data_IF_265750398758
#
_entry.id   IF_265750398758
#
_cell.length_a   1.000
_cell.length_b   1.000
_cell.length_c   1.000
_cell.angle_alpha   90.00
_cell.angle_beta   90.00
_cell.angle_gamma   90.00
#
_symmetry.space_group_name_H-M   'P 1'
#
loop_
_entity.id
_entity.type
_entity.pdbx_description
1 polymer ?
#
# COMPACT_ATOMS: atom_id res chain seq x y z
N UNK A 1 5.99 7.38 10.19
CA UNK A 1 6.77 7.07 10.80
C UNK A 1 6.80 5.40 10.78
N UNK A 2 8.59 5.18 10.64
CA UNK A 2 9.45 3.71 10.39
C UNK A 2 9.13 3.03 11.74
N UNK A 3 7.86 1.69 11.45
CA UNK A 3 7.92 0.90 12.63
C UNK A 3 8.88 -0.38 12.95
N UNK A 4 9.32 -0.64 11.90
CA UNK A 4 10.07 -1.80 11.65
C UNK A 4 11.22 -1.42 10.50
N UNK A 5 12.01 -1.81 10.71
CA UNK A 5 13.99 -1.19 9.98
C UNK A 5 14.24 -2.17 10.28
N UNK A 6 15.95 -3.06 8.91
CA UNK A 6 16.72 -3.69 9.19
C UNK A 6 17.81 -2.41 9.82
N UNK A 7 18.49 -2.93 10.70
CA UNK A 7 19.77 -2.35 11.11
C UNK A 7 19.92 -2.03 12.64
N UNK A 8 18.95 -1.19 12.78
CA UNK A 8 18.91 -0.72 14.34
C UNK A 8 18.54 -1.02 15.48
N UNK A 9 18.13 -2.92 15.11
CA UNK A 9 17.97 -3.77 15.98
C UNK A 9 18.46 -5.06 15.27
N UNK A 10 19.14 -5.50 16.54
CA UNK A 10 19.72 -7.52 16.17
C UNK A 10 18.75 -8.26 15.72
N UNK A 11 17.73 -8.09 15.59
CA UNK A 11 16.66 -8.72 15.29
C UNK A 11 15.49 -8.12 14.77
N UNK A 12 14.72 -8.61 13.63
CA UNK A 12 13.50 -7.56 13.21
C UNK A 12 12.12 -9.19 12.48
N UNK A 13 11.04 -8.31 13.15
CA UNK A 13 10.05 -9.74 13.05
C UNK A 13 9.38 -9.30 11.55
N UNK A 14 9.85 -10.55 10.75
CA UNK A 14 9.27 -10.21 9.40
C UNK A 14 7.62 -11.24 9.18
N UNK A 15 7.01 -10.20 8.39
CA UNK A 15 5.76 -10.34 8.41
C UNK A 15 5.95 -11.38 6.93
N UNK A 16 5.52 -12.87 6.97
CA UNK A 16 5.57 -13.36 5.92
C UNK A 16 3.78 -14.05 5.30
N UNK A 17 3.58 -13.50 4.44
CA UNK A 17 1.69 -13.48 4.25
C UNK A 17 1.75 -14.67 2.58
N UNK A 18 0.86 -14.79 2.72
CA UNK A 18 0.45 -15.74 1.22
C UNK A 18 0.59 -17.53 1.93
N UNK A 19 0.76 -18.58 0.87
CA UNK A 19 0.86 -18.32 -0.55
C UNK A 19 -0.81 -17.94 -1.08
N UNK A 20 -0.77 -16.50 -2.19
CA UNK A 20 -2.47 -16.25 -2.96
C UNK A 20 -2.08 -16.95 -3.89
N UNK A 21 -3.60 -16.88 -4.08
CA UNK A 21 -4.27 -17.62 -5.53
C UNK A 21 -3.63 -16.42 -6.46
N UNK A 22 -3.35 -16.97 -7.73
CA UNK A 22 -2.80 -16.23 -8.66
C UNK A 22 -3.11 -16.79 -10.25
N UNK A 23 -3.76 -16.31 -11.17
CA UNK A 23 -4.26 -16.55 -12.26
C UNK A 23 -3.39 -16.05 -13.44
N UNK A 24 -3.69 -16.39 -15.09
CA UNK A 24 -2.78 -15.88 -16.25
C UNK A 24 -3.81 -14.70 -16.63
N UNK A 25 -2.90 -14.02 -16.49
CA UNK A 25 -3.35 -12.56 -16.96
C UNK A 25 -2.65 -11.53 -15.69
N UNK A 26 -2.58 -11.89 -14.57
CA UNK A 26 -2.40 -10.70 -13.23
C UNK A 26 -1.28 -10.32 -13.44
N UNK A 27 -1.23 -9.07 -13.33
CA UNK A 27 0.43 -8.00 -13.30
C UNK A 27 0.16 -7.44 -11.54
N UNK A 28 1.19 -8.26 -11.54
CA UNK A 28 1.96 -7.56 -9.97
C UNK A 28 3.29 -6.28 -9.84
N UNK A 29 2.32 -5.11 -9.35
CA UNK A 29 3.64 -4.40 -9.14
C UNK A 29 4.33 -4.23 -7.96
N UNK A 30 5.61 -4.11 -7.88
CA UNK A 30 6.10 -3.92 -6.36
C UNK A 30 6.95 -2.82 -6.79
N UNK A 31 6.80 -1.97 -5.67
CA UNK A 31 7.46 -0.48 -5.54
C UNK A 31 7.92 0.24 -4.62
N UNK A 32 8.80 1.13 -4.59
CA UNK A 32 8.95 1.67 -3.18
C UNK A 32 7.87 2.90 -2.77
N UNK A 33 8.02 3.96 -1.88
CA UNK A 33 7.40 4.57 -1.19
C UNK A 33 7.63 5.87 -2.27
N UNK A 34 8.82 6.18 -2.94
CA UNK A 34 8.84 6.98 -3.99
C UNK A 34 7.98 7.05 -4.89
N UNK A 35 7.35 5.99 -5.64
CA UNK A 35 6.97 6.13 -6.84
C UNK A 35 5.51 6.12 -6.19
N UNK A 36 4.66 5.49 -5.50
CA UNK A 36 3.52 5.32 -4.65
C UNK A 36 2.93 6.72 -3.89
N UNK A 37 3.97 7.64 -3.48
CA UNK A 37 4.04 8.52 -3.34
C UNK A 37 3.79 9.98 -4.05
N UNK A 38 4.26 9.36 -5.41
CA UNK A 38 3.90 10.19 -6.50
C UNK A 38 2.55 10.14 -7.64
N UNK A 39 2.52 8.76 -7.87
CA UNK A 39 1.26 8.47 -8.61
C UNK A 39 0.37 7.69 -7.58
N UNK A 40 -1.25 7.81 -8.30
CA UNK A 40 -2.23 7.16 -7.69
C UNK A 40 -2.12 5.64 -8.17
N UNK A 41 -3.16 4.76 -7.55
CA UNK A 41 -2.87 3.21 -7.22
C UNK A 41 -3.73 2.71 -9.02
N UNK A 42 -4.62 3.62 -9.29
CA UNK A 42 -5.04 3.74 -10.48
C UNK A 42 -4.17 4.22 -11.91
N UNK A 43 -3.17 5.04 -11.74
CA UNK A 43 -2.80 5.22 -12.92
C UNK A 43 -0.95 4.53 -12.79
N UNK A 44 -1.01 3.56 -12.19
CA UNK A 44 -0.14 2.81 -11.76
C UNK A 44 -0.81 1.39 -12.61
N UNK A 45 -2.35 0.86 -12.22
CA UNK A 45 -2.39 0.49 -12.99
C UNK A 45 -2.92 0.30 -14.77
N UNK A 46 -3.35 1.60 -14.78
CA UNK A 46 -3.46 1.98 -16.29
C UNK A 46 -2.34 1.29 -16.66
N UNK A 47 -1.20 2.17 -16.04
CA UNK A 47 0.65 2.29 -17.32
C UNK A 47 0.54 0.66 -17.23
N UNK A 48 0.40 -0.46 -16.21
CA UNK A 48 0.68 -1.78 -15.88
C UNK A 48 0.11 -2.88 -16.95
N UNK A 49 -0.69 -2.35 -17.03
CA UNK A 49 -1.72 -2.92 -17.88
C UNK A 49 -1.84 -2.80 -18.95
N UNK A 50 -1.75 -1.53 -19.58
CA UNK A 50 -1.38 -1.55 -21.08
C UNK A 50 0.12 -1.22 -21.97
N UNK A 51 1.20 -1.35 -21.06
CA UNK A 51 2.53 -0.93 -21.51
C UNK A 51 3.22 -2.95 -21.20
N UNK A 52 4.30 -2.66 -22.11
CA UNK A 52 4.71 -4.46 -21.57
C UNK A 52 5.70 -3.92 -20.33
N UNK A 53 5.81 -4.91 -19.42
CA UNK A 53 6.48 -4.46 -17.67
C UNK A 53 7.86 -3.93 -18.16
N UNK A 54 9.09 -4.10 -19.05
CA UNK A 54 9.64 -3.16 -19.15
C UNK A 54 9.42 -1.48 -19.46
N UNK A 55 8.78 -1.57 -20.62
CA UNK A 55 8.17 0.02 -20.79
C UNK A 55 7.52 0.85 -19.52
N UNK A 56 6.82 -0.19 -19.08
CA UNK A 56 6.01 0.34 -17.96
C UNK A 56 7.02 1.03 -16.73
N UNK A 57 7.92 -0.09 -16.22
CA UNK A 57 8.74 0.55 -15.28
C UNK A 57 9.36 1.86 -15.66
N UNK A 58 9.93 1.69 -16.57
CA UNK A 58 10.60 3.09 -17.36
C UNK A 58 9.50 4.19 -16.93
N UNK A 59 7.97 4.36 -17.62
CA UNK A 59 7.10 5.47 -17.75
C UNK A 59 7.00 5.91 -16.20
N UNK A 60 6.69 4.75 -15.80
CA UNK A 60 6.23 4.92 -13.82
C UNK A 60 7.64 5.79 -13.34
N UNK A 61 8.62 5.51 -13.80
CA UNK A 61 9.77 6.18 -12.65
C UNK A 61 10.19 7.29 -13.39
N UNK A 62 9.62 7.76 -14.94
CA UNK A 62 9.43 8.86 -15.42
C UNK A 62 8.60 9.85 -15.09
N UNK A 63 7.67 9.38 -14.86
CA UNK A 63 6.33 10.04 -14.67
C UNK A 63 6.05 10.87 -12.74
N UNK A 64 6.76 10.08 -12.09
CA UNK A 64 7.27 10.04 -10.99
C UNK A 64 7.94 11.43 -10.30
N UNK A 65 9.43 10.85 -11.22
CA UNK A 65 10.31 11.76 -11.57
C UNK A 65 10.11 13.73 -12.06
N UNK A 66 8.89 13.43 -12.90
CA UNK A 66 8.06 14.54 -13.54
C UNK A 66 7.19 15.36 -12.26
N UNK A 67 6.80 14.68 -11.85
CA UNK A 67 6.06 15.15 -10.39
C UNK A 67 6.87 15.39 -9.00
N UNK A 68 7.87 15.28 -9.50
CA UNK A 68 9.19 16.00 -8.27
C UNK A 68 10.19 14.89 -7.43
N UNK A 69 9.93 13.51 -7.73
CA UNK A 69 10.78 12.59 -7.65
C UNK A 69 11.69 12.98 -6.02
N UNK A 70 10.96 12.75 -5.46
CA UNK A 70 12.00 13.44 -3.88
C UNK A 70 12.50 12.33 -3.01
N UNK A 71 12.32 11.02 -3.32
CA UNK A 71 12.81 9.95 -2.56
C UNK A 71 13.17 9.02 -3.73
N UNK A 72 13.94 8.24 -3.64
CA UNK A 72 14.60 7.11 -4.62
C UNK A 72 13.34 5.69 -5.10
N UNK A 73 13.67 5.95 -6.42
CA UNK A 73 12.26 5.37 -7.17
C UNK A 73 13.00 4.40 -7.22
N UNK A 74 12.30 2.96 -6.62
CA UNK A 74 12.53 1.31 -7.29
C UNK A 74 10.96 0.78 -7.80
N UNK A 75 11.20 0.40 -8.93
CA UNK A 75 9.84 -0.88 -9.31
C UNK A 75 9.67 -1.98 -10.53
N UNK A 76 8.84 -2.37 -10.22
CA UNK A 76 9.01 -4.09 -10.39
C UNK A 76 7.58 -5.04 -11.05
N UNK A 77 7.80 -5.14 -12.12
CA UNK A 77 6.22 -5.79 -12.45
C UNK A 77 6.70 -6.87 -12.97
N UNK A 78 5.51 -7.82 -12.42
CA UNK A 78 5.59 -9.16 -13.02
C UNK A 78 4.39 -9.25 -13.44
N UNK A 79 4.11 -10.20 -15.16
CA UNK A 79 2.84 -10.53 -15.33
C UNK A 79 3.08 -11.89 -15.91
N UNK A 80 1.61 -12.28 -15.28
CA UNK A 80 1.87 -13.89 -15.22
C UNK A 80 1.37 -14.54 -16.64
N UNK A 81 1.87 -15.21 -16.74
CA UNK A 81 1.74 -15.86 -18.90
C UNK A 81 0.40 -16.94 -18.51
N UNK A 82 -0.04 -17.79 -19.25
CA UNK A 82 -0.34 -19.21 -19.34
C UNK A 82 0.11 -20.05 -18.55
N UNK A 83 -0.77 -20.35 -17.76
CA UNK A 83 -0.34 -21.55 -16.75
C UNK A 83 0.25 -22.55 -17.38
N UNK A 84 1.62 -23.21 -17.47
CA UNK A 84 1.70 -24.64 -18.34
C UNK A 84 0.90 -25.65 -17.52
N UNK A 85 0.95 -26.20 -18.72
CA UNK A 85 -0.60 -28.10 -18.36
C UNK A 85 0.07 -28.72 -17.10
N UNK A 86 1.69 -28.88 -17.05
CA UNK A 86 2.07 -29.99 -16.26
C UNK A 86 1.64 -29.14 -15.01
N UNK A 87 1.57 -28.22 -13.98
CA UNK A 87 1.98 -27.67 -12.82
C UNK A 87 0.46 -28.12 -12.27
N UNK A 88 0.77 -29.14 -11.26
CA UNK A 88 -0.35 -29.20 -10.39
C UNK A 88 -0.94 -27.66 -9.47
N UNK A 89 -2.77 -27.46 -10.10
CA UNK A 89 -3.52 -26.56 -9.37
C UNK A 89 -4.04 -27.04 -8.61
N UNK A 90 -3.61 -27.13 -7.15
CA UNK A 90 -4.32 -27.87 -6.28
C UNK A 90 -4.53 -26.26 -5.65
N UNK A 91 -5.79 -26.26 -4.70
CA UNK A 91 -6.46 -25.18 -3.94
C UNK A 91 -5.01 -24.90 -2.71
N UNK A 92 -4.76 -23.72 -3.06
CA UNK A 92 -3.61 -23.79 -1.84
C UNK A 92 -4.31 -23.49 -0.59
N UNK A 93 -4.64 -23.98 0.15
CA UNK A 93 -4.77 -23.47 2.40
C UNK A 93 -3.65 -22.64 2.40
N UNK A 94 -4.08 -21.28 2.30
CA UNK A 94 -3.63 -20.26 3.03
C UNK A 94 -4.23 -20.48 4.08
N UNK A 95 -2.72 -20.63 5.04
CA UNK A 95 -2.91 -20.79 6.56
C UNK A 95 -3.53 -19.28 6.85
N UNK A 96 -5.01 -19.58 7.59
CA UNK A 96 -5.29 -18.39 8.59
C UNK A 96 -4.48 -18.25 9.39
N UNK A 97 -3.79 -17.14 9.70
CA UNK A 97 -3.25 -16.44 10.97
C UNK A 97 -4.43 -16.74 11.98
N UNK A 98 -5.31 -17.09 13.12
CA UNK A 98 -6.13 -17.00 13.78
C UNK A 98 -5.74 -16.17 14.57
N UNK A 99 -6.00 -14.40 14.97
CA UNK A 99 -5.45 -13.43 15.50
C UNK A 99 -6.29 -13.89 16.87
N UNK A 100 -5.72 -14.91 17.52
CA UNK A 100 -5.91 -14.91 19.19
C UNK A 100 -6.68 -14.09 19.73
N UNK A 101 -8.02 -14.11 20.12
CA UNK A 101 -8.46 -12.41 20.88
C UNK A 101 -7.89 -12.54 21.73
N UNK A 102 -7.10 -11.66 22.37
CA UNK A 102 -6.44 -11.26 23.28
C UNK A 102 -7.21 -11.21 24.67
N UNK A 103 -6.68 -12.37 24.90
CA UNK A 103 -7.50 -13.17 26.63
C UNK A 103 -6.77 -12.51 28.02
N UNK A 104 -5.19 -12.04 27.46
CA UNK A 104 -4.64 -11.17 28.33
C UNK A 104 -5.60 -9.95 28.85
N UNK A 105 -6.33 -9.12 28.13
CA UNK A 105 -7.42 -8.15 28.43
C UNK A 105 -8.26 -8.34 29.33
N UNK A 106 -8.88 -9.72 29.05
CA UNK A 106 -10.70 -10.67 29.93
C UNK A 106 -9.48 -11.17 31.56
N UNK A 107 -8.38 -11.20 31.65
CA UNK A 107 -7.52 -11.54 32.48
C UNK A 107 -7.41 -10.66 33.27
N UNK A 108 -7.43 -9.45 32.84
CA UNK A 108 -6.72 -8.55 33.80
C UNK A 108 -7.64 -7.46 34.16
N UNK A 109 -8.60 -7.50 33.37
CA UNK A 109 -9.94 -6.92 33.77
C UNK A 109 -10.47 -7.96 35.14
N UNK A 110 -11.07 -9.20 34.80
CA UNK A 110 -11.55 -10.14 35.53
C UNK A 110 -10.58 -9.49 37.05
N UNK A 111 -9.06 -9.96 37.30
CA UNK A 111 -8.66 -9.56 38.46
C UNK A 111 -8.96 -8.22 39.00
N UNK A 112 -9.13 -7.43 38.17
CA UNK A 112 -9.40 -5.94 38.51
C UNK A 112 -10.81 -5.89 39.66
N UNK A 113 -11.69 -6.49 39.10
CA UNK A 113 -13.31 -6.72 39.41
C UNK A 113 -13.13 -7.28 40.66
N UNK A 114 -12.66 -8.82 40.74
CA UNK A 114 -12.59 -9.76 42.17
C UNK A 114 -11.56 -8.74 43.12
N UNK A 115 -10.65 -8.03 42.70
CA UNK A 115 -10.25 -7.18 44.00
C UNK A 115 -10.79 -6.16 43.74
N UNK A 116 -11.74 -5.39 43.87
CA UNK A 116 -12.64 -4.70 43.47
C UNK A 116 -13.70 -5.12 44.75
N UNK A 117 -14.62 -6.45 44.31
CA UNK A 117 -15.27 -6.69 45.58
C UNK A 117 -14.53 -7.42 46.65
N UNK A 118 -13.60 -7.84 46.60
CA UNK A 118 -13.12 -7.80 48.15
C UNK A 118 -12.96 -6.62 48.97
N UNK A 119 -12.33 -5.72 48.34
CA UNK A 119 -11.96 -3.81 48.68
C UNK A 119 -13.87 -3.86 48.95
N UNK A 120 -14.72 -4.08 48.48
CA UNK A 120 -16.17 -3.65 48.61
C UNK A 120 -16.72 -4.88 50.23
N UNK A 121 -16.24 -6.05 50.34
CA UNK A 121 -16.16 -7.10 51.50
C UNK A 121 -15.65 -6.79 52.95
N UNK A 122 -14.58 -6.34 52.80
CA UNK A 122 -13.76 -5.67 53.38
C UNK A 122 -13.78 -5.30 54.60
N UNK A 123 -14.67 -3.93 54.56
CA UNK A 123 -15.69 -3.07 55.64
C UNK A 123 -16.27 -3.88 56.29
N UNK A 124 -17.36 -4.86 55.89
CA UNK A 124 -17.41 -5.91 56.90
C UNK A 124 -17.27 -6.72 58.36
N UNK A 125 -15.55 -6.74 57.54
CA UNK A 125 -14.77 -7.34 58.97
C UNK A 125 -13.96 -6.20 59.85
N UNK A 126 -14.78 -5.54 60.02
CA UNK A 126 -14.20 -4.14 60.91
C UNK A 126 -12.59 -3.60 59.59
N UNK A 127 -12.56 -4.39 58.60
CA UNK A 127 -11.25 -3.43 58.24
C UNK A 127 -11.16 -2.53 57.31
N UNK A 128 -12.35 -1.79 58.04
CA UNK A 128 -12.90 -0.55 56.91
C UNK A 128 -11.41 0.49 56.27
N UNK A 129 -10.47 0.67 56.95
CA UNK A 129 -9.66 1.77 55.86
C UNK A 129 -8.86 0.54 54.79
N UNK A 130 -8.94 -0.40 55.40
CA UNK A 130 -7.99 -1.43 54.27
C UNK A 130 -8.84 -1.87 52.88
N UNK A 131 -9.91 -1.78 53.23
CA UNK A 131 -11.12 -2.05 52.49
C UNK A 131 -11.04 -0.63 51.29
N UNK A 132 -10.83 0.57 51.62
CA UNK A 132 -11.35 1.63 51.20
C UNK A 132 -10.12 2.20 49.91
N UNK A 133 -8.71 1.21 50.83
CA UNK A 133 -7.90 1.33 49.58
C UNK A 133 -7.81 0.63 48.80
N UNK A 134 -7.98 -0.15 49.01
CA UNK A 134 -8.29 -1.34 47.91
C UNK A 134 -8.86 -0.96 46.82
N UNK A 135 -9.98 0.03 47.21
CA UNK A 135 -11.53 0.33 46.32
C UNK A 135 -10.46 1.11 45.63
N UNK A 136 -9.84 2.36 45.89
CA UNK A 136 -9.14 3.06 45.34
C UNK A 136 -8.15 2.91 44.54
N UNK A 137 -6.87 1.95 45.06
CA UNK A 137 -6.50 1.03 43.76
C UNK A 137 -6.78 0.50 42.48
N UNK A 138 -7.85 -0.05 42.78
CA UNK A 138 -8.72 -1.00 41.54
C UNK A 138 -9.21 0.18 40.85
N UNK A 139 -9.88 0.98 40.95
CA UNK A 139 -10.95 1.89 40.37
C UNK A 139 -9.89 2.95 38.86
N UNK A 140 -8.18 3.15 40.14
CA UNK A 140 -7.45 3.64 39.24
C UNK A 140 -6.86 2.60 38.13
N UNK A 141 -6.27 1.54 38.83
CA UNK A 141 -6.28 0.67 38.20
C UNK A 141 -7.03 0.01 36.94
N UNK A 142 -8.22 0.16 37.11
CA UNK A 142 -9.28 0.07 35.79
C UNK A 142 -9.85 1.04 34.91
N UNK A 143 -9.11 2.62 35.63
CA UNK A 143 -8.85 3.40 34.68
C UNK A 143 -7.92 3.36 33.90
N UNK A 144 -6.66 3.33 34.33
CA UNK A 144 -5.79 3.06 33.40
C UNK A 144 -5.96 2.11 32.16
N UNK A 145 -6.43 1.01 32.66
CA UNK A 145 -6.11 -0.72 32.04
C UNK A 145 -7.38 -0.23 30.88
N UNK A 146 -8.62 0.62 30.76
CA UNK A 146 -9.51 0.97 29.93
C UNK A 146 -8.64 2.37 29.23
N UNK A 147 -7.90 2.95 29.38
CA UNK A 147 -7.13 3.85 28.79
C UNK A 147 -6.52 3.38 27.71
N UNK A 148 -5.44 2.32 28.59
CA UNK A 148 -4.18 1.61 27.71
C UNK A 148 -5.18 0.65 26.77
N UNK A 149 -6.84 -0.10 26.92
CA UNK A 149 -7.11 -0.61 25.80
C UNK A 149 -8.07 -0.10 24.71
N UNK A 150 -8.18 1.11 24.98
CA UNK A 150 -8.79 2.76 24.10
C UNK A 150 -7.83 2.61 23.10
N UNK A 151 -6.62 2.97 23.80
CA UNK A 151 -5.23 3.60 22.94
C UNK A 151 -4.89 2.53 21.75
N UNK A 152 -4.70 1.19 22.27
CA UNK A 152 -4.46 -0.15 21.89
C UNK A 152 -5.70 -0.41 20.92
N UNK A 153 -6.91 0.01 21.12
CA UNK A 153 -8.22 -0.37 20.31
C UNK A 153 -7.34 0.73 18.90
N UNK A 154 -7.71 1.63 19.52
CA UNK A 154 -7.27 3.31 18.26
C UNK A 154 -5.97 2.90 17.57
N UNK A 155 -4.98 2.47 18.07
CA UNK A 155 -4.00 1.98 17.21
C UNK A 155 -4.32 1.18 15.83
N UNK A 156 -4.96 0.05 16.71
CA UNK A 156 -5.41 -1.19 15.85
C UNK A 156 -6.79 -0.61 14.49
N UNK A 157 -7.42 0.67 14.91
CA UNK A 157 -8.21 0.94 14.15
C UNK A 157 -7.41 1.87 13.04
N UNK A 158 -6.44 2.93 13.64
CA UNK A 158 -5.51 3.44 12.42
C UNK A 158 -4.91 2.83 12.06
N UNK A 159 -4.47 1.86 12.07
CA UNK A 159 -4.20 0.32 11.32
C UNK A 159 -4.86 0.06 9.68
N UNK A 160 -6.33 -0.04 10.81
CA UNK A 160 -7.20 -0.58 9.79
C UNK A 160 -8.17 0.21 8.90
N UNK A 161 -7.41 1.55 9.24
CA UNK A 161 -8.25 2.48 8.14
C UNK A 161 -7.15 3.08 6.59
N UNK A 162 -7.20 1.60 6.15
CA UNK A 162 -7.03 2.01 4.49
C UNK A 162 -7.92 1.76 3.83
N UNK A 163 -8.79 2.82 3.07
CA UNK A 163 -10.64 2.36 2.63
C UNK A 163 -10.50 0.96 1.74
N UNK A 164 -9.13 0.67 0.98
CA UNK A 164 -9.29 -0.03 0.50
C UNK A 164 -8.27 -1.91 -0.11
N UNK A 165 -7.97 -2.48 0.93
CA UNK A 165 -7.53 -3.42 1.88
C UNK A 165 -8.57 -4.09 2.31
N UNK A 166 -8.75 -4.98 1.72
CA UNK A 166 -9.77 -6.44 1.78
C UNK A 166 -8.94 -7.02 3.02
N UNK A 167 -9.66 -7.38 4.16
CA UNK A 167 -9.40 -8.16 5.12
C UNK A 167 -8.80 -9.41 4.23
N UNK A 168 -7.30 -9.36 4.84
CA UNK A 168 -6.73 -10.92 4.33
C UNK A 168 -5.80 -10.66 3.44
N UNK A 169 -5.91 -9.46 2.49
CA UNK A 169 -4.70 -9.29 1.15
C UNK A 169 -3.96 -8.38 1.44
N UNK A 170 -2.43 -8.57 1.69
CA UNK A 170 -1.12 -7.65 1.66
C UNK A 170 -1.26 -6.81 0.55
N UNK A 171 -1.81 -6.68 -0.62
CA UNK A 171 -2.20 -5.76 -1.94
C UNK A 171 -3.27 -5.05 -2.22
N UNK A 172 -2.87 -4.05 -2.54
CA UNK A 172 -4.04 -3.19 -3.30
C UNK A 172 -4.69 -3.41 -4.28
N UNK A 173 -5.70 -3.57 -5.10
CA UNK A 173 -5.76 -3.41 -6.41
C UNK A 173 -6.38 -2.36 -6.66
N UNK A 174 -5.99 -1.86 -8.57
CA UNK A 174 -6.67 -1.14 -8.44
C UNK A 174 -7.42 -1.12 -10.21
N UNK A 175 -8.08 -0.32 -10.29
CA UNK A 175 -8.82 -0.38 -11.63
C UNK A 175 -7.72 0.25 -12.86
N UNK A 176 -7.63 -1.17 -13.42
CA UNK A 176 -6.60 -0.84 -14.77
C UNK A 176 -7.29 -0.60 -15.88
N UNK A 177 -8.55 -0.40 -16.14
CA UNK A 177 -9.06 0.36 -17.22
C UNK A 177 -8.63 2.02 -17.80
N UNK A 178 -7.68 2.25 -18.83
CA UNK A 178 -7.06 3.15 -19.56
C UNK A 178 -8.50 3.92 -19.60
N UNK A 179 -7.71 5.57 -19.38
CA UNK A 179 -9.20 6.44 -19.69
C UNK A 179 -8.70 7.52 -20.50
N UNK A 180 -9.75 8.16 -21.34
CA UNK A 180 -8.72 9.24 -22.08
C UNK A 180 -8.42 10.38 -21.55
N UNK A 181 -8.70 10.67 -19.68
CA UNK A 181 -8.22 11.81 -19.04
C UNK A 181 -7.08 11.57 -19.00
N UNK A 182 -6.56 10.33 -18.76
CA UNK A 182 -5.24 9.97 -18.65
C UNK A 182 -4.09 10.19 -19.46
N UNK A 183 -4.76 9.46 -20.37
CA UNK A 183 -4.08 9.92 -21.84
C UNK A 183 -3.61 11.39 -21.99
N UNK A 184 -4.65 12.16 -21.71
CA UNK A 184 -4.56 13.48 -22.18
C UNK A 184 -3.72 14.31 -21.42
N UNK A 185 -3.61 13.79 -20.05
CA UNK A 185 -2.42 14.28 -19.24
C UNK A 185 -0.96 14.09 -19.75
N UNK A 186 -0.82 12.50 -20.28
CA UNK A 186 0.49 12.34 -20.73
C UNK A 186 0.59 13.35 -21.95
N UNK A 187 -0.10 13.44 -23.21
CA UNK A 187 -0.45 14.11 -23.93
C UNK A 187 0.05 15.76 -23.44
N UNK A 188 -0.33 16.19 -22.52
CA UNK A 188 0.08 17.50 -21.98
C UNK A 188 1.67 17.40 -21.26
N UNK A 189 1.68 16.77 -20.87
CA UNK A 189 3.33 16.48 -20.55
C UNK A 189 4.06 16.36 -21.14
N UNK A 190 3.74 15.27 -22.00
CA UNK A 190 4.78 15.14 -23.43
C UNK A 190 4.66 16.83 -23.75
N UNK A 191 4.00 17.16 -24.33
CA UNK A 191 4.25 18.80 -24.56
C UNK A 191 4.82 19.73 -23.63
N UNK A 192 4.56 19.69 -22.65
CA UNK A 192 5.62 20.79 -21.45
C UNK A 192 7.30 19.98 -21.91
N UNK A 193 7.01 19.01 -21.52
CA UNK A 193 8.76 18.39 -21.55
C UNK A 193 9.13 19.01 -23.28
N UNK A 194 8.65 18.76 -24.38
CA UNK A 194 9.31 19.38 -25.41
C UNK A 194 9.58 20.73 -25.38
N UNK A 195 8.57 21.13 -24.78
CA UNK A 195 8.72 22.91 -25.01
C UNK A 195 10.20 23.14 -23.85
N UNK A 196 10.02 22.95 -22.72
CA UNK A 196 11.03 23.18 -22.17
C UNK A 196 12.29 22.38 -22.31
N UNK A 197 12.49 21.07 -22.98
CA UNK A 197 13.61 20.52 -23.67
C UNK A 197 14.23 21.62 -24.72
N UNK A 198 13.80 22.34 -25.57
CA UNK A 198 13.76 23.31 -26.51
C UNK A 198 14.40 24.86 -26.18
N UNK A 199 13.78 24.87 -24.80
CA UNK A 199 14.29 26.51 -23.82
C UNK A 199 15.52 26.27 -23.10
N UNK A 200 15.81 25.13 -22.57
CA UNK A 200 16.94 24.41 -22.25
C UNK A 200 18.14 23.72 -23.04
N UNK A 201 17.61 23.64 -24.20
CA UNK A 201 18.77 23.60 -25.22
C UNK A 201 19.31 21.91 -24.60
N UNK A 202 18.08 21.28 -24.27
CA UNK A 202 18.65 19.82 -24.42
C UNK A 202 19.47 19.15 -25.04
N UNK A 203 19.96 18.11 -24.66
CA UNK A 203 20.77 17.14 -26.03
C UNK A 203 19.50 15.77 -26.22
N UNK A 204 18.73 15.83 -26.92
CA UNK A 204 17.63 15.08 -27.71
C UNK A 204 17.25 13.99 -28.59
N UNK A 205 17.49 12.83 -28.79
CA UNK A 205 16.99 12.66 -30.48
C UNK A 205 15.99 12.97 -30.98
N UNK A 206 15.86 14.32 -31.24
CA UNK A 206 14.57 14.61 -31.94
C UNK A 206 13.77 13.66 -33.00
N UNK A 207 14.56 13.04 -34.05
CA UNK A 207 14.08 12.12 -34.88
C UNK A 207 13.07 11.03 -34.37
N UNK A 208 13.65 10.57 -32.99
CA UNK A 208 13.35 9.44 -32.47
C UNK A 208 11.83 9.78 -31.23
N UNK A 209 12.14 11.21 -30.62
CA UNK A 209 10.93 11.59 -30.41
C UNK A 209 9.83 12.03 -31.28
N UNK A 210 10.37 12.74 -32.40
CA UNK A 210 9.62 13.13 -33.02
C UNK A 210 8.09 12.08 -34.15
N UNK A 211 9.01 10.93 -34.31
CA UNK A 211 8.10 9.58 -34.79
C UNK A 211 7.07 9.33 -33.98
N UNK A 212 7.68 9.03 -32.49
CA UNK A 212 6.62 8.71 -31.26
C UNK A 212 5.95 9.97 -30.83
N UNK A 213 5.71 10.93 -31.20
CA UNK A 213 4.81 11.94 -30.57
C UNK A 213 3.68 11.97 -31.63
N UNK A 214 4.47 11.73 -33.03
CA UNK A 214 3.17 12.01 -34.16
C UNK A 214 2.30 10.95 -34.21
N UNK A 215 2.79 9.75 -33.67
CA UNK A 215 2.24 8.43 -33.81
C UNK A 215 1.27 8.58 -32.62
N UNK A 216 1.68 8.90 -31.28
CA UNK A 216 1.22 9.07 -30.05
C UNK A 216 -0.36 9.97 -30.78
N UNK A 217 -0.15 11.47 -31.35
CA UNK A 217 -1.48 11.93 -31.10
C UNK A 217 -1.79 11.74 -32.48
N UNK A 218 -1.57 10.82 -33.69
CA UNK A 218 -2.20 10.51 -34.31
C UNK A 218 -3.31 8.94 -34.02
N UNK A 219 -3.15 8.49 -33.04
CA UNK A 219 -3.62 6.73 -32.25
C UNK A 219 -4.57 7.53 -31.25
N UNK A 220 -4.19 8.89 -30.47
CA UNK A 220 -5.04 9.52 -29.58
C UNK A 220 -6.48 10.25 -30.10
N UNK A 221 -6.08 10.67 -31.44
CA UNK A 221 -7.01 11.44 -32.56
C UNK A 221 -7.65 10.31 -32.98
N UNK A 222 -7.44 9.27 -33.49
CA UNK A 222 -8.09 7.62 -33.52
C UNK A 222 -8.82 7.01 -32.79
N UNK A 223 -9.34 7.84 -31.47
CA UNK A 223 -9.29 7.07 -30.40
C UNK A 223 -8.84 5.83 -29.70
N UNK A 224 -8.01 5.34 -29.99
CA UNK A 224 -6.91 4.17 -29.98
C UNK A 224 -5.86 4.50 -28.45
N UNK A 225 -6.36 4.48 -27.55
CA UNK A 225 -5.81 4.98 -26.48
C UNK A 225 -4.90 4.32 -25.67
N UNK A 226 -4.75 2.93 -25.91
CA UNK A 226 -3.12 2.08 -25.86
C UNK A 226 -2.86 2.47 -26.71
N UNK A 227 -2.52 2.72 -28.08
CA UNK A 227 -1.34 2.54 -28.77
C UNK A 227 -1.02 4.05 -28.68
N UNK A 228 -2.02 5.34 -28.22
CA UNK A 228 -1.56 6.23 -27.76
C UNK A 228 -0.28 6.64 -26.67
N UNK A 229 -0.87 6.30 -25.52
CA UNK A 229 -0.26 5.74 -24.65
C UNK A 229 1.44 5.35 -24.37
N UNK A 230 1.37 4.18 -25.56
CA UNK A 230 2.37 3.77 -25.71
C UNK A 230 3.21 4.50 -26.86
N UNK A 231 3.15 4.97 -27.54
CA UNK A 231 3.84 6.18 -28.01
C UNK A 231 4.28 7.03 -27.47
N UNK A 232 3.21 8.03 -26.77
CA UNK A 232 3.64 9.04 -25.22
C UNK A 232 4.84 8.41 -24.40
N UNK A 233 4.73 7.13 -23.82
CA UNK A 233 5.27 6.69 -22.60
C UNK A 233 7.33 6.59 -23.70
N UNK A 234 7.35 6.28 -24.82
CA UNK A 234 8.02 6.02 -26.08
C UNK A 234 8.81 7.85 -25.94
N UNK A 235 8.15 8.65 -26.46
CA UNK A 235 8.11 9.74 -26.63
C UNK A 235 8.64 10.61 -25.07
N UNK A 236 8.39 10.28 -23.92
CA UNK A 236 8.87 10.80 -23.15
C UNK A 236 10.17 10.36 -22.08
N UNK A 237 10.31 9.39 -22.88
CA UNK A 237 11.93 8.90 -22.66
C UNK A 237 12.65 8.84 -23.41
N UNK A 238 12.54 9.42 -24.61
CA UNK A 238 13.94 9.91 -25.08
C UNK A 238 14.59 11.42 -25.00
#
# INVERSE_FOLDING_TARGET
VITRSLGPQPSVEVDIEGPYPTQAGDTYLLCSDGLCGQLLDEEMGMVAATLSPPDACRFLVDLANLRGGPDNITVAIARLGPVPADIPTGPLEIPRRDVEPGWGWFIAFTVLAVLFVIGMVLPLFEKRWEGIILQMFTVVGIGGLLLAWLRDRDRRTRNQIRPDIRPGTPYRTAAAKLTQAFVQNCSAIEYHLHRTAIEEDWTVDWSGYQSHADTAQQAYNGGQLDAALRSFARAIHV
#
